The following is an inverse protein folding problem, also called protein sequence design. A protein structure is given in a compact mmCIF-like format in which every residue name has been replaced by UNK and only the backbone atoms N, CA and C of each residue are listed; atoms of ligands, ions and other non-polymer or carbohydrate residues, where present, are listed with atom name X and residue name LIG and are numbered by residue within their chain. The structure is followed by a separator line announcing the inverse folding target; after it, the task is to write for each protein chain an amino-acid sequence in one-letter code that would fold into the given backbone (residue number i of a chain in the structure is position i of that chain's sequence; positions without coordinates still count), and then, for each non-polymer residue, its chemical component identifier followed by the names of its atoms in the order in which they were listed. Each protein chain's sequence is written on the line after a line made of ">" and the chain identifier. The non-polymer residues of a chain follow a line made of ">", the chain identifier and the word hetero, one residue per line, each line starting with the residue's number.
data_IF_651608131154
#
_entry.id   IF_651608131154
#
_cell.length_a   1.000
_cell.length_b   1.000
_cell.length_c   1.000
_cell.angle_alpha   90.00
_cell.angle_beta   90.00
_cell.angle_gamma   90.00
#
_symmetry.space_group_name_H-M   'P 1'
#
loop_
_entity.id
_entity.type
_entity.pdbx_description
1 polymer ?
#
# COMPACT_ATOMS: atom_id res chain seq x y z
N UNK A 1 -27.74 2.41 0.51
CA UNK A 1 -27.68 3.13 -0.95
C UNK A 1 -28.92 3.42 -1.49
N UNK A 2 -29.83 2.36 -2.13
CA UNK A 2 -31.24 2.22 -2.77
C UNK A 2 -32.13 2.93 -1.51
N UNK A 3 -32.44 2.73 -0.62
CA UNK A 3 -33.09 3.36 0.38
C UNK A 3 -32.67 4.99 0.77
N UNK A 4 -31.95 5.81 0.35
CA UNK A 4 -31.12 7.19 0.16
C UNK A 4 -31.86 7.29 -1.25
N UNK A 5 -32.10 6.71 -2.32
CA UNK A 5 -32.22 7.01 -3.74
C UNK A 5 -31.14 7.13 -4.42
N UNK A 6 -30.26 6.34 -3.99
CA UNK A 6 -28.71 6.74 -4.66
C UNK A 6 -28.92 5.30 -5.65
N UNK A 7 -28.46 6.25 -7.24
CA UNK A 7 -28.64 4.85 -8.26
C UNK A 7 -27.23 3.99 -7.96
N UNK A 8 -27.72 2.95 -8.52
CA UNK A 8 -26.75 2.17 -8.56
C UNK A 8 -25.46 2.62 -9.94
N UNK A 9 -24.15 1.86 -9.19
CA UNK A 9 -22.56 2.18 -10.02
C UNK A 9 -23.08 1.16 -11.67
N UNK A 10 -22.61 1.57 -12.53
CA UNK A 10 -22.80 0.29 -13.21
C UNK A 10 -21.91 -0.72 -13.04
N UNK A 11 -20.94 -0.78 -13.03
CA UNK A 11 -19.96 -1.54 -12.40
C UNK A 11 -19.22 -1.85 -10.69
N UNK A 12 -19.83 -2.95 -9.89
CA UNK A 12 -19.44 -3.00 -8.79
C UNK A 12 -18.42 -4.12 -8.90
N UNK A 13 -17.02 -3.88 -8.15
CA UNK A 13 -15.78 -4.41 -8.28
C UNK A 13 -15.64 -5.07 -6.94
N UNK A 14 -15.07 -6.15 -6.49
CA UNK A 14 -14.72 -6.45 -5.33
C UNK A 14 -13.05 -7.28 -5.33
N UNK A 15 -12.47 -6.62 -4.03
CA UNK A 15 -11.27 -6.69 -4.40
C UNK A 15 -10.39 -8.57 -4.40
N UNK A 16 -11.36 -9.39 -3.85
CA UNK A 16 -11.15 -10.41 -3.72
C UNK A 16 -11.18 -11.25 -5.27
N UNK A 17 -12.05 -10.35 -6.22
CA UNK A 17 -12.31 -10.94 -7.54
C UNK A 17 -11.19 -10.75 -8.41
N UNK A 18 -10.30 -10.10 -8.00
CA UNK A 18 -9.12 -9.15 -8.93
C UNK A 18 -7.87 -9.48 -8.24
N UNK A 19 -7.90 -10.23 -7.31
CA UNK A 19 -6.38 -10.80 -6.76
C UNK A 19 -5.32 -11.34 -7.43
N UNK A 20 -5.25 -12.00 -8.86
CA UNK A 20 -4.33 -12.21 -9.78
C UNK A 20 -4.03 -11.03 -10.67
N UNK A 21 -4.84 -10.19 -11.11
CA UNK A 21 -4.69 -8.50 -11.42
C UNK A 21 -3.73 -7.68 -9.91
N UNK A 22 -4.24 -8.38 -9.12
CA UNK A 22 -3.53 -7.00 -7.88
C UNK A 22 -2.14 -7.68 -8.26
N UNK A 23 -1.79 -8.75 -7.87
CA UNK A 23 -0.37 -9.69 -7.53
C UNK A 23 0.05 -9.05 -9.22
N UNK A 24 0.20 -9.27 -10.17
CA UNK A 24 0.66 -8.90 -11.63
C UNK A 24 0.87 -7.49 -11.78
N UNK A 25 0.43 -6.79 -11.03
CA UNK A 25 0.42 -5.50 -11.02
C UNK A 25 1.42 -4.90 -9.96
N UNK A 26 1.55 -5.63 -8.42
CA UNK A 26 2.84 -5.29 -7.53
C UNK A 26 4.19 -5.79 -8.22
N UNK A 27 3.88 -6.62 -9.19
CA UNK A 27 4.86 -6.96 -9.62
C UNK A 27 5.71 -6.41 -10.61
N UNK A 28 5.16 -5.44 -10.89
CA UNK A 28 5.91 -4.62 -12.05
C UNK A 28 5.62 -3.27 -11.43
N UNK A 29 5.30 -3.63 -10.02
CA UNK A 29 5.77 -2.07 -9.41
C UNK A 29 7.45 -2.31 -8.88
N UNK A 30 7.69 -3.78 -8.30
CA UNK A 30 9.00 -4.56 -7.91
C UNK A 30 9.89 -4.43 -9.22
N UNK A 31 9.53 -4.73 -10.27
CA UNK A 31 10.19 -4.78 -11.50
C UNK A 31 10.76 -3.19 -11.64
N UNK A 32 10.04 -2.17 -11.64
CA UNK A 32 10.55 -0.71 -11.90
C UNK A 32 11.14 -0.22 -10.83
N UNK A 33 11.75 -0.81 -10.09
CA UNK A 33 12.62 -0.69 -8.52
C UNK A 33 11.95 0.12 -7.66
N UNK A 34 10.15 0.19 -7.21
CA UNK A 34 9.58 1.09 -6.58
C UNK A 34 8.85 0.40 -5.49
N UNK A 35 9.79 -0.84 -5.68
CA UNK A 35 8.69 -1.60 -4.06
C UNK A 35 9.92 -2.81 -4.02
N UNK A 36 10.01 -3.07 -2.90
CA UNK A 36 10.30 -4.20 -2.08
C UNK A 36 10.06 -4.88 -1.16
N UNK A 37 10.55 -6.52 -0.96
CA UNK A 37 9.55 -8.06 -0.62
C UNK A 37 10.27 -7.73 0.83
N UNK A 38 10.15 -7.77 2.04
CA UNK A 38 10.15 -7.65 3.46
C UNK A 38 10.47 -9.48 4.04
N UNK A 39 11.19 -9.24 4.70
CA UNK A 39 11.70 -10.63 5.28
C UNK A 39 10.24 -11.98 6.01
N UNK A 40 9.28 -11.44 6.11
CA UNK A 40 7.88 -11.70 6.62
C UNK A 40 6.76 -11.89 5.08
N UNK A 41 7.48 -11.59 4.72
CA UNK A 41 6.16 -11.89 2.67
C UNK A 41 5.74 -10.78 2.45
N UNK A 42 5.60 -9.76 3.04
CA UNK A 42 5.26 -8.41 3.10
C UNK A 42 6.13 -7.66 2.17
N UNK A 43 5.13 -6.82 0.82
CA UNK A 43 5.98 -6.06 -0.10
C UNK A 43 5.45 -4.44 -0.04
N UNK A 44 6.44 -3.51 0.32
CA UNK A 44 6.27 -1.90 0.31
C UNK A 44 6.46 -1.63 -0.52
N UNK A 45 6.18 -0.06 -0.80
CA UNK A 45 5.90 0.81 -1.98
C UNK A 45 7.23 1.86 -1.14
N UNK A 46 8.42 1.97 -2.32
CA UNK A 46 9.37 2.77 -1.83
C UNK A 46 9.19 4.21 -2.15
N UNK A 47 9.17 4.95 -1.37
CA UNK A 47 8.49 6.36 -1.33
C UNK A 47 10.17 7.29 -2.01
N UNK A 48 10.35 6.79 -1.44
CA UNK A 48 12.16 8.02 -1.82
C UNK A 48 12.75 7.34 -3.31
N UNK A 49 12.62 5.80 -3.60
CA UNK A 49 13.23 5.25 -4.65
C UNK A 49 12.00 6.21 -5.87
N UNK A 50 10.76 6.13 -5.25
CA UNK A 50 9.54 7.06 -6.17
C UNK A 50 10.74 8.20 -6.58
N UNK A 51 10.55 9.29 -5.57
CA UNK A 51 10.92 10.70 -5.70
C UNK A 51 12.25 11.00 -6.06
N UNK A 52 12.80 9.35 -6.07
CA UNK A 52 14.41 9.94 -6.81
C UNK A 52 14.25 10.39 -8.28
N UNK A 53 12.87 9.43 -9.18
CA UNK A 53 13.12 9.90 -10.85
C UNK A 53 12.55 11.68 -10.78
N UNK A 54 13.10 11.97 -11.38
CA UNK A 54 12.43 13.78 -11.54
C UNK A 54 10.77 13.48 -12.33
N UNK A 55 10.31 12.64 -13.04
CA UNK A 55 9.01 12.34 -13.55
C UNK A 55 8.25 12.15 -12.13
N UNK A 56 8.79 11.45 -11.29
CA UNK A 56 7.89 11.62 -10.12
C UNK A 56 7.53 12.28 -9.07
N UNK A 57 6.20 12.67 -8.18
CA UNK A 57 6.05 13.35 -7.44
C UNK A 57 5.70 12.79 -6.28
N UNK A 58 5.90 12.52 -5.28
CA UNK A 58 5.27 11.62 -4.47
C UNK A 58 4.11 13.31 -3.18
N UNK A 59 2.70 12.11 -2.80
CA UNK A 59 1.96 13.31 -1.98
C UNK A 59 1.54 14.78 -2.91
N UNK A 60 1.56 14.59 -3.94
CA UNK A 60 1.26 15.96 -4.88
C UNK A 60 0.02 16.30 -4.89
N UNK A 61 -1.21 15.28 -4.38
CA UNK A 61 -2.72 15.64 -3.90
C UNK A 61 -3.19 15.83 -2.62
N UNK A 62 -1.45 15.84 -1.61
CA UNK A 62 -1.84 16.42 -0.01
C UNK A 62 -0.93 17.95 -0.30
N UNK A 63 -1.18 18.99 -0.87
CA UNK A 63 -0.40 20.02 -0.77
C UNK A 63 0.06 20.39 0.45
N UNK A 64 -0.49 20.44 1.46
CA UNK A 64 0.00 20.77 2.80
C UNK A 64 0.85 20.15 3.09
N UNK A 65 1.20 18.46 2.90
CA UNK A 65 2.25 17.98 3.55
C UNK A 65 3.38 17.84 2.37
N UNK A 66 3.24 19.04 1.38
CA UNK A 66 4.49 18.66 0.41
C UNK A 66 5.59 19.14 1.18
N UNK A 67 6.57 18.19 1.15
CA UNK A 67 8.10 18.76 1.79
C UNK A 67 8.59 19.05 3.21
N UNK A 68 6.57 18.97 3.75
CA UNK A 68 6.96 18.32 5.39
C UNK A 68 6.65 17.22 5.62
N UNK A 69 7.49 16.62 5.97
CA UNK A 69 7.98 14.55 5.81
C UNK A 69 6.98 14.17 7.20
N UNK A 70 7.07 15.36 8.33
CA UNK A 70 6.68 14.89 9.93
C UNK A 70 4.92 14.79 9.62
N UNK A 71 4.10 15.53 8.77
CA UNK A 71 2.51 16.06 8.19
C UNK A 71 2.57 14.52 6.85
N UNK A 72 3.17 14.53 6.04
CA UNK A 72 3.33 13.40 5.48
C UNK A 72 3.14 12.05 6.26
N UNK A 73 4.12 12.05 7.14
CA UNK A 73 4.19 10.75 8.36
C UNK A 73 2.87 10.43 8.90
N UNK A 74 2.38 11.47 9.40
CA UNK A 74 1.40 11.50 10.44
C UNK A 74 0.30 10.93 9.74
N UNK A 75 -0.06 11.30 8.06
CA UNK A 75 -1.17 10.86 7.37
C UNK A 75 -1.35 9.73 6.90
N UNK A 76 -0.11 9.09 6.67
CA UNK A 76 -0.03 7.93 6.43
C UNK A 76 0.32 7.25 7.49
N UNK A 77 0.57 7.25 8.90
CA UNK A 77 0.10 6.62 10.00
C UNK A 77 -1.06 6.20 10.69
N UNK A 78 -2.04 7.70 9.99
CA UNK A 78 -3.81 7.47 10.31
C UNK A 78 -4.28 6.59 8.33
N UNK A 79 -3.49 6.65 7.66
CA UNK A 79 -4.27 5.94 6.40
C UNK A 79 -3.77 4.46 6.84
N UNK A 80 -2.67 3.62 7.03
CA UNK A 80 -2.75 2.22 6.91
C UNK A 80 -2.92 1.69 8.31
N UNK A 81 -4.22 2.28 9.46
CA UNK A 81 -4.28 2.65 10.71
C UNK A 81 -3.10 1.89 11.45
N UNK A 82 -3.94 2.55 12.46
CA UNK A 82 -2.45 1.93 13.92
C UNK A 82 -2.51 0.55 14.26
N UNK A 83 -3.72 -0.17 13.80
CA UNK A 83 -3.42 -1.72 14.48
C UNK A 83 -2.34 -2.00 13.44
N UNK A 84 -2.52 -1.39 12.37
CA UNK A 84 -1.10 -2.26 11.17
C UNK A 84 0.19 -1.89 12.05
N UNK A 85 0.66 -0.93 13.05
CA UNK A 85 1.63 -0.44 13.11
C UNK A 85 2.32 -0.88 14.25
N UNK A 86 2.35 -2.35 14.29
CA UNK A 86 2.91 -3.40 14.93
C UNK A 86 4.42 -3.08 15.02
N UNK A 87 5.64 -2.73 16.23
CA UNK A 87 6.90 -2.79 16.53
C UNK A 87 8.10 -3.24 15.39
N UNK A 88 7.37 -4.58 15.02
CA UNK A 88 7.89 -5.71 14.51
C UNK A 88 7.56 -4.74 12.63
N UNK A 89 6.81 -4.66 12.68
CA UNK A 89 6.09 -3.99 11.27
C UNK A 89 6.97 -2.85 10.50
N UNK A 90 7.26 -1.61 11.76
CA UNK A 90 7.62 -0.77 11.58
C UNK A 90 9.28 -0.84 11.35
N UNK A 91 10.16 -2.21 12.04
CA UNK A 91 11.42 -2.17 11.47
C UNK A 91 11.83 -2.86 10.34
N UNK A 92 10.69 -3.07 9.54
CA UNK A 92 10.51 -3.65 7.78
C UNK A 92 10.59 -2.94 7.21
N UNK A 93 10.37 -1.69 7.47
CA UNK A 93 9.90 -0.57 6.46
C UNK A 93 11.69 0.11 6.12
N UNK A 94 11.61 0.61 5.17
CA UNK A 94 13.23 1.17 4.69
C UNK A 94 13.05 2.96 4.94
N UNK A 95 11.66 3.11 4.65
CA UNK A 95 11.23 4.50 5.27
C UNK A 95 9.68 4.69 5.96
N UNK A 96 9.70 5.67 6.66
CA UNK A 96 8.71 5.67 7.53
C UNK A 96 7.38 6.13 6.70
N UNK A 97 7.63 6.86 5.22
CA UNK A 97 6.72 6.98 4.77
C UNK A 97 6.11 5.85 4.10
N UNK A 98 6.93 5.11 3.85
CA UNK A 98 6.81 3.85 2.76
C UNK A 98 5.06 2.54 3.55
N UNK A 99 4.46 2.39 2.56
CA UNK A 99 3.24 1.78 2.84
C UNK A 99 3.01 0.54 1.66
N UNK A 100 2.26 -0.80 2.78
CA UNK A 100 2.41 -1.81 1.81
C UNK A 100 1.14 -1.82 0.80
N UNK A 101 2.08 -2.62 -0.30
CA UNK A 101 1.17 -3.00 -1.33
C UNK A 101 0.57 -4.54 -1.43
N UNK A 102 1.41 -5.32 -0.34
CA UNK A 102 0.82 -6.74 -0.19
C UNK A 102 1.40 -7.10 1.49
N UNK A 103 0.53 -7.76 2.23
CA UNK A 103 1.10 -7.70 3.45
C UNK A 103 0.73 -9.60 3.71
N UNK A 104 1.98 -9.68 4.63
CA UNK A 104 1.67 -11.53 4.37
C UNK A 104 0.70 -11.66 5.70
N UNK A 105 -0.39 -12.80 5.40
CA UNK A 105 -1.47 -12.86 6.47
C UNK A 105 -1.05 -13.78 7.65
N UNK A 106 -1.43 -13.39 8.82
CA UNK A 106 -1.29 -14.19 9.90
C UNK A 106 -1.87 -14.94 9.76
N UNK A 107 -2.32 -15.88 11.15
CA UNK A 107 -2.51 -17.28 11.67
C UNK A 107 -3.84 -16.94 11.50
N UNK A 108 -4.90 -16.91 10.96
CA UNK A 108 -6.71 -17.21 11.14
C UNK A 108 -7.05 -15.69 10.41
N UNK A 109 -6.42 -15.38 10.04
CA UNK A 109 -6.72 -14.55 8.28
C UNK A 109 -7.03 -15.35 7.03
N UNK A 110 -7.67 -14.26 6.59
CA UNK A 110 -7.82 -14.99 4.93
C UNK A 110 -6.59 -14.32 4.46
N UNK A 111 -6.26 -14.80 3.30
CA UNK A 111 -5.19 -15.10 2.71
C UNK A 111 -5.49 -15.76 1.16
N UNK A 112 -4.69 -15.24 0.45
CA UNK A 112 -4.49 -15.77 -1.46
C UNK A 112 -3.22 -16.16 -1.48
N UNK A 113 -2.82 -16.90 -2.44
CA UNK A 113 -1.51 -17.23 -2.83
C UNK A 113 -0.91 -16.27 -3.79
N UNK A 114 0.38 -16.17 -3.16
CA UNK A 114 1.45 -14.98 -3.98
C UNK A 114 2.48 -15.48 -3.83
N UNK A 115 3.60 -14.79 -4.78
CA UNK A 115 4.92 -14.91 -5.26
C UNK A 115 5.81 -14.24 -3.68
N UNK A 116 5.28 -13.87 -2.97
CA UNK A 116 5.47 -13.32 -1.54
C UNK A 116 5.17 -14.34 -0.45
N UNK A 117 4.25 -15.09 -0.48
CA UNK A 117 3.84 -15.80 0.42
C UNK A 117 2.73 -15.70 0.57
N UNK A 118 1.58 -16.63 1.48
CA UNK A 118 0.49 -16.25 2.10
C UNK A 118 -0.44 -14.97 3.02
#
# INVERSE_FOLDING_TARGET
>A
MARLNVLPADVVTRVSEYVPEIVAYVEKIIENGYAYTTSDGSVYFDTKAFESNPKHFYAKLVPEAYGDSESLEKNMREGEGELSMTADRLVQKRNPSDFALWKSSKEGEPFWESPWGK
#
